data_IF_741451890695
#
_entry.id   IF_741451890695
#
_cell.length_a   1.000
_cell.length_b   1.000
_cell.length_c   1.000
_cell.angle_alpha   90.00
_cell.angle_beta   90.00
_cell.angle_gamma   90.00
#
_symmetry.space_group_name_H-M   'P 1'
#
loop_
_entity.id
_entity.type
_entity.pdbx_description
1 polymer ?
#
# COMPACT_ATOMS: atom_id res chain seq x y z
N UNK A 1 -13.54 10.25 -12.47
CA UNK A 1 -14.49 9.22 -11.98
C UNK A 1 -15.26 9.23 -10.88
N UNK A 2 -15.21 9.54 -9.54
CA UNK A 2 -16.26 9.54 -8.78
C UNK A 2 -16.90 10.32 -8.96
N UNK A 3 -16.74 11.42 -9.49
CA UNK A 3 -18.13 12.60 -9.76
C UNK A 3 -18.90 12.07 -10.99
N UNK A 4 -17.94 11.72 -11.76
CA UNK A 4 -18.90 11.04 -13.13
C UNK A 4 -19.75 9.66 -12.85
N UNK A 5 -19.54 8.82 -11.45
CA UNK A 5 -20.90 8.00 -10.89
C UNK A 5 -21.77 8.35 -10.05
N UNK A 6 -20.88 10.00 -9.22
CA UNK A 6 -22.36 10.67 -8.76
C UNK A 6 -23.20 11.37 -9.77
N UNK A 7 -22.60 12.07 -11.00
CA UNK A 7 -23.20 12.70 -12.02
C UNK A 7 -24.65 11.51 -12.93
N UNK A 8 -24.18 10.45 -12.55
CA UNK A 8 -24.85 9.40 -12.81
C UNK A 8 -25.94 8.71 -11.94
N UNK A 9 -26.50 9.03 -10.50
CA UNK A 9 -26.68 9.35 -9.64
C UNK A 9 -26.44 7.58 -9.02
N UNK A 10 -25.00 7.40 -8.62
CA UNK A 10 -24.62 5.85 -7.96
C UNK A 10 -24.61 6.72 -6.57
N UNK A 11 -24.98 6.15 -5.62
CA UNK A 11 -24.92 6.15 -4.21
C UNK A 11 -23.70 5.56 -4.08
N UNK A 12 -23.00 5.83 -2.86
CA UNK A 12 -21.93 5.65 -2.08
C UNK A 12 -21.90 3.92 -1.91
N UNK A 13 -23.17 3.79 -1.76
CA UNK A 13 -23.39 2.14 -1.21
C UNK A 13 -23.42 1.65 -2.58
N UNK A 14 -24.00 1.51 -3.71
CA UNK A 14 -23.68 1.17 -4.98
C UNK A 14 -22.26 0.72 -5.49
N UNK A 15 -21.00 2.23 -5.03
CA UNK A 15 -19.78 1.75 -4.97
C UNK A 15 -19.54 0.60 -4.21
N UNK A 16 -19.94 0.94 -2.92
CA UNK A 16 -19.19 -0.08 -1.84
C UNK A 16 -19.76 -1.67 -2.33
N UNK A 17 -21.01 -1.72 -2.80
CA UNK A 17 -21.29 -3.12 -3.34
C UNK A 17 -20.62 -3.81 -4.26
N UNK A 18 -20.18 -3.06 -5.53
CA UNK A 18 -19.21 -3.12 -6.25
C UNK A 18 -18.02 -3.45 -6.22
N UNK A 19 -17.41 -3.16 -4.75
CA UNK A 19 -16.18 -3.49 -4.24
C UNK A 19 -15.90 -3.98 -3.81
N UNK A 20 -17.04 -4.79 -3.10
CA UNK A 20 -17.01 -6.32 -2.09
C UNK A 20 -16.76 -7.53 -3.52
N UNK A 21 -17.02 -6.93 -4.77
CA UNK A 21 -16.67 -7.87 -5.61
C UNK A 21 -15.11 -8.07 -6.03
N UNK A 22 -14.26 -7.21 -5.61
CA UNK A 22 -13.07 -7.17 -6.04
C UNK A 22 -12.28 -8.37 -5.01
N UNK A 23 -12.07 -9.57 -6.01
CA UNK A 23 -11.32 -10.45 -5.60
C UNK A 23 -10.19 -10.37 -4.82
N UNK A 24 -10.00 -11.05 -4.13
CA UNK A 24 -9.04 -11.34 -3.24
C UNK A 24 -8.17 -12.78 -3.62
N UNK A 25 -6.78 -13.34 -3.82
CA UNK A 25 -6.94 -14.54 -4.02
C UNK A 25 -6.63 -15.26 -2.67
N UNK A 26 -6.71 -16.30 -1.99
CA UNK A 26 -6.98 -16.99 -0.96
C UNK A 26 -5.63 -17.17 -0.26
N UNK A 27 -4.50 -17.56 -1.16
CA UNK A 27 -3.05 -17.10 -0.36
C UNK A 27 -2.71 -15.91 -0.06
N UNK A 28 -3.44 -14.72 -0.75
CA UNK A 28 -3.29 -13.43 -0.22
C UNK A 28 -4.01 -13.27 1.20
N UNK A 29 -4.75 -13.73 1.43
CA UNK A 29 -5.57 -13.33 2.58
C UNK A 29 -4.71 -14.38 3.95
N UNK A 30 -4.45 -15.15 3.47
CA UNK A 30 -3.62 -16.67 4.02
C UNK A 30 -2.17 -15.70 4.69
N UNK A 31 -1.79 -15.05 3.96
CA UNK A 31 -0.53 -15.30 3.95
C UNK A 31 -0.45 -13.60 4.50
N UNK A 32 -1.45 -12.16 5.26
CA UNK A 32 -1.94 -11.46 5.88
C UNK A 32 -2.22 -12.04 6.72
N UNK A 33 -2.94 -12.88 6.92
CA UNK A 33 -3.71 -13.62 8.43
C UNK A 33 -2.55 -14.41 9.28
N UNK A 34 -1.48 -15.18 8.36
CA UNK A 34 -0.39 -15.72 9.21
C UNK A 34 0.61 -14.41 9.79
N UNK A 35 1.04 -13.41 8.41
CA UNK A 35 1.77 -12.41 9.41
C UNK A 35 0.79 -11.86 10.27
N UNK A 36 -0.17 -11.19 10.71
CA UNK A 36 -0.45 -10.90 12.01
C UNK A 36 -0.49 -11.68 13.11
N UNK A 37 -1.11 -12.98 12.76
CA UNK A 37 -0.98 -14.08 13.80
C UNK A 37 0.27 -13.82 14.63
N UNK A 38 1.66 -14.10 13.46
CA UNK A 38 3.28 -14.43 14.06
C UNK A 38 3.28 -12.49 14.88
N UNK A 39 2.83 -11.69 14.44
CA UNK A 39 2.60 -10.41 15.77
C UNK A 39 3.44 -9.54 14.94
N UNK A 40 3.28 -9.24 13.54
CA UNK A 40 3.72 -8.52 12.57
C UNK A 40 2.74 -7.27 12.44
N UNK A 41 3.40 -6.07 12.91
CA UNK A 41 2.71 -4.86 12.46
C UNK A 41 2.65 -4.30 10.91
N UNK A 42 1.21 -4.30 10.67
CA UNK A 42 0.67 -4.45 9.40
C UNK A 42 0.72 -3.12 8.62
N UNK A 43 0.77 -3.03 7.66
CA UNK A 43 0.22 -1.33 7.37
C UNK A 43 0.11 -1.17 5.85
N UNK A 44 -0.81 -0.68 5.36
CA UNK A 44 -0.79 -0.17 3.78
C UNK A 44 -0.60 1.03 3.54
N UNK A 45 0.49 1.57 2.60
CA UNK A 45 0.74 2.57 2.22
C UNK A 45 0.75 2.20 0.65
N UNK A 46 -0.50 3.38 0.32
CA UNK A 46 -1.07 3.42 -1.02
C UNK A 46 -1.88 4.55 -1.55
N UNK A 47 -1.65 4.88 -2.75
CA UNK A 47 -1.91 6.33 -3.86
C UNK A 47 -3.36 5.92 -4.36
N UNK A 48 -4.28 5.03 -3.58
CA UNK A 48 -5.64 5.02 -3.80
C UNK A 48 -6.45 5.28 -3.18
N UNK A 49 -7.80 5.32 -2.28
CA UNK A 49 -8.39 6.12 -1.23
C UNK A 49 -8.66 5.24 -0.38
N UNK A 50 -9.58 5.86 1.09
CA UNK A 50 -9.61 5.31 2.12
C UNK A 50 -10.48 4.54 2.15
N UNK A 51 -11.81 5.31 1.33
CA UNK A 51 -13.04 4.30 1.11
C UNK A 51 -12.97 3.24 0.56
N UNK A 52 -12.16 2.80 -0.72
CA UNK A 52 -11.87 2.02 -1.35
C UNK A 52 -11.30 0.66 -0.45
N UNK A 53 -10.53 0.88 0.08
CA UNK A 53 -9.29 0.15 0.88
C UNK A 53 -10.04 -0.58 2.10
N UNK A 54 -10.71 0.22 3.18
CA UNK A 54 -11.55 -0.08 3.83
C UNK A 54 -12.59 -0.52 3.43
N UNK A 55 -13.58 -0.38 2.40
CA UNK A 55 -14.53 -1.05 1.74
C UNK A 55 -13.46 -3.17 1.37
N UNK A 56 -12.93 -3.39 0.79
CA UNK A 56 -12.40 -4.20 0.51
C UNK A 56 -11.96 -5.15 1.41
N UNK A 57 -10.85 -4.48 2.29
CA UNK A 57 -10.53 -4.97 3.08
C UNK A 57 -11.39 -5.57 4.49
N UNK A 58 -12.12 -4.37 4.74
CA UNK A 58 -13.89 -4.74 5.51
C UNK A 58 -14.28 -6.43 5.15
N UNK A 59 -14.62 -6.18 3.54
CA UNK A 59 -15.53 -7.47 3.23
C UNK A 59 -14.89 -8.72 3.83
N UNK A 60 -13.38 -8.60 2.85
CA UNK A 60 -13.03 -9.85 2.82
C UNK A 60 -11.82 -10.04 4.54
N UNK A 61 -12.51 -9.54 5.65
CA UNK A 61 -12.15 -9.32 7.33
C UNK A 61 -10.92 -9.11 7.30
N UNK A 62 -10.06 -8.44 6.39
CA UNK A 62 -8.73 -8.53 6.54
C UNK A 62 -8.59 -6.65 7.03
N UNK A 63 -9.14 -5.96 7.70
CA UNK A 63 -8.88 -4.65 8.09
C UNK A 63 -8.66 -4.83 9.64
N UNK A 64 -9.38 -6.07 10.48
CA UNK A 64 -8.84 -6.32 11.58
C UNK A 64 -7.19 -6.73 11.81
N UNK A 65 -6.80 -6.63 10.96
CA UNK A 65 -5.08 -7.31 10.45
C UNK A 65 -4.18 -5.99 10.16
N UNK A 66 -4.40 -5.15 10.07
CA UNK A 66 -3.64 -3.80 10.07
C UNK A 66 -3.62 -3.11 11.09
N UNK A 67 -2.54 -1.81 11.48
CA UNK A 67 -2.68 -1.18 12.57
C UNK A 67 -2.99 0.08 12.08
N UNK A 68 -2.67 0.31 10.65
CA UNK A 68 -2.73 1.67 10.13
C UNK A 68 -2.78 1.16 8.21
N UNK A 69 -3.44 2.05 7.98
CA UNK A 69 -4.17 2.52 6.38
C UNK A 69 -3.58 4.16 6.09
N UNK A 70 -2.59 4.20 5.38
CA UNK A 70 -1.90 6.04 4.87
C UNK A 70 -2.35 5.88 3.39
N UNK A 71 -3.40 6.43 3.41
CA UNK A 71 -3.28 6.67 1.63
C UNK A 71 -4.44 7.99 1.93
N UNK A 72 -4.79 8.47 0.90
CA UNK A 72 -6.10 9.68 0.47
C UNK A 72 -6.91 9.72 0.90
N UNK A 73 -7.63 10.14 2.20
CA UNK A 73 -8.68 10.43 3.08
C UNK A 73 -9.91 10.62 2.16
N UNK A 74 -10.37 10.15 2.25
CA UNK A 74 -12.48 10.32 2.09
C UNK A 74 -13.48 10.80 2.86
N UNK A 75 -14.00 11.22 2.25
CA UNK A 75 -15.45 11.99 3.36
C UNK A 75 -16.50 11.84 2.37
N UNK A 76 -17.77 11.58 2.79
CA UNK A 76 -19.41 12.07 2.44
C UNK A 76 -19.84 13.32 2.68
N UNK A 77 -19.97 14.08 1.36
CA UNK A 77 -20.21 15.88 1.25
C UNK A 77 -22.42 15.59 1.85
N UNK A 78 -22.31 16.57 2.20
CA UNK A 78 -24.07 16.85 3.05
C UNK A 78 -24.82 16.37 1.05
N UNK A 79 -24.47 16.03 0.03
CA UNK A 79 -25.07 15.73 -1.63
C UNK A 79 -24.90 13.68 -1.68
N UNK A 80 -24.17 13.55 -0.83
CA UNK A 80 -24.18 12.14 -0.49
C UNK A 80 -22.56 11.55 -1.49
N UNK A 81 -21.95 12.85 -2.15
CA UNK A 81 -21.22 12.65 -2.96
C UNK A 81 -19.76 11.94 -2.31
N UNK A 82 -18.99 10.98 -2.35
CA UNK A 82 -17.78 10.59 -2.23
C UNK A 82 -16.54 11.36 -2.45
N UNK A 83 -16.08 12.29 -1.74
CA UNK A 83 -14.90 13.34 -1.76
C UNK A 83 -13.34 12.56 -1.52
N UNK A 84 -12.46 12.74 -2.43
CA UNK A 84 -11.23 11.93 -1.94
C UNK A 84 -10.55 13.41 -1.75
N UNK A 85 -9.90 13.70 -0.70
CA UNK A 85 -8.46 14.36 -0.35
C UNK A 85 -6.56 13.86 -0.36
N UNK A 86 -5.92 14.62 -0.85
CA UNK A 86 -4.36 14.54 -0.52
C UNK A 86 -4.05 14.15 0.66
N UNK A 87 -3.54 13.01 1.19
CA UNK A 87 -2.84 12.67 1.87
C UNK A 87 -1.84 13.61 2.76
N UNK A 88 -1.20 13.83 1.67
CA UNK A 88 0.30 15.14 1.51
C UNK A 88 -0.95 16.54 1.99
N UNK A 89 -0.33 17.48 2.83
CA UNK A 89 -1.33 18.83 3.05
C UNK A 89 -0.13 19.67 2.15
N UNK A 90 -0.74 20.52 1.10
CA UNK A 90 -0.37 20.86 -0.13
C UNK A 90 0.61 22.09 0.74
N UNK A 91 0.60 22.41 1.65
CA UNK A 91 1.58 23.21 1.99
C UNK A 91 3.14 21.95 2.53
N UNK A 92 2.77 21.47 2.81
CA UNK A 92 4.23 20.04 2.65
C UNK A 92 4.52 19.94 1.46
N UNK A 93 5.06 20.87 1.07
CA UNK A 93 5.91 20.76 -0.55
C UNK A 93 7.14 20.28 -0.25
N UNK A 94 7.23 18.96 0.25
CA UNK A 94 8.22 18.03 0.93
C UNK A 94 9.63 18.08 -0.08
N UNK A 95 9.84 18.90 -1.40
CA UNK A 95 11.20 18.71 -2.16
C UNK A 95 11.11 17.71 -3.13
N UNK A 96 10.54 16.80 -2.89
CA UNK A 96 9.81 15.45 -3.95
C UNK A 96 9.37 15.87 -5.15
N UNK A 97 10.51 16.25 -6.20
CA UNK A 97 9.17 16.38 -7.64
C UNK A 97 9.34 15.27 -8.49
N UNK A 98 8.98 14.25 -7.75
CA UNK A 98 8.96 12.99 -8.38
C UNK A 98 7.71 11.69 -8.07
N UNK A 99 7.36 12.48 -6.73
CA UNK A 99 5.85 11.71 -6.19
C UNK A 99 4.61 12.20 -6.65
N UNK A 100 3.69 11.21 -6.78
CA UNK A 100 2.36 12.37 -7.04
C UNK A 100 2.22 13.35 -6.17
N UNK A 101 1.55 14.51 -6.27
CA UNK A 101 1.34 15.51 -5.43
C UNK A 101 0.56 15.45 -3.72
N UNK A 102 -0.28 14.36 -3.94
CA UNK A 102 -1.62 13.20 -3.22
C UNK A 102 -0.89 12.97 -2.23
N UNK A 103 0.49 11.92 -2.48
CA UNK A 103 0.96 10.95 -1.48
C UNK A 103 2.42 10.63 -1.58
N UNK A 104 3.29 11.02 -0.91
CA UNK A 104 4.50 10.49 -1.03
C UNK A 104 5.01 9.29 -0.32
N UNK A 105 5.25 8.22 -0.60
CA UNK A 105 5.31 6.78 -0.04
C UNK A 105 6.80 7.19 0.70
N UNK A 106 7.84 7.37 -0.25
CA UNK A 106 9.07 7.60 0.46
C UNK A 106 9.00 8.34 2.06
N UNK A 107 8.40 9.53 2.21
CA UNK A 107 8.18 10.00 3.00
C UNK A 107 7.11 9.38 4.58
N UNK A 108 6.56 8.56 3.79
CA UNK A 108 5.73 8.19 4.67
C UNK A 108 6.67 6.62 5.51
N UNK A 109 7.46 5.72 4.31
CA UNK A 109 8.67 4.89 4.57
C UNK A 109 9.03 5.68 5.93
N UNK A 110 10.12 6.66 5.50
CA UNK A 110 10.82 7.20 6.71
C UNK A 110 10.57 8.08 7.56
N UNK A 111 8.82 8.29 7.82
CA UNK A 111 8.06 8.58 9.16
C UNK A 111 8.05 6.94 10.14
N UNK A 112 7.51 5.82 8.97
CA UNK A 112 7.60 4.40 10.02
C UNK A 112 8.61 4.61 10.38
N UNK A 113 9.35 4.41 9.62
CA UNK A 113 11.15 3.57 10.13
C UNK A 113 11.74 4.76 11.72
N UNK A 114 11.14 6.21 11.35
CA UNK A 114 11.63 6.56 12.44
C UNK A 114 10.76 6.65 13.67
N UNK A 115 9.31 6.44 14.02
CA UNK A 115 8.46 5.73 14.85
C UNK A 115 9.01 4.26 15.32
N UNK A 116 9.39 3.30 14.46
CA UNK A 116 9.88 2.25 15.03
C UNK A 116 11.34 2.62 15.65
N UNK A 117 11.71 3.18 15.46
CA UNK A 117 13.30 3.52 15.67
C UNK A 117 13.50 3.80 17.46
N UNK A 118 12.81 4.66 17.70
CA UNK A 118 12.25 4.86 19.29
C UNK A 118 11.82 3.74 20.18
N UNK A 119 11.06 2.77 19.31
CA UNK A 119 10.54 1.20 19.97
C UNK A 119 11.84 0.01 19.86
N UNK A 120 12.73 0.04 19.39
CA UNK A 120 13.95 -0.57 19.08
C UNK A 120 13.99 -1.18 17.87
N UNK A 121 15.00 -1.88 17.35
CA UNK A 121 15.46 -2.49 15.81
C UNK A 121 14.36 -3.07 15.43
N UNK A 122 13.78 -2.90 14.41
CA UNK A 122 12.72 -3.95 13.42
C UNK A 122 12.86 -4.14 12.51
N UNK A 123 12.83 -4.63 11.95
CA UNK A 123 13.04 -5.75 10.56
C UNK A 123 11.48 -5.26 9.32
N UNK A 124 11.69 -4.56 8.46
CA UNK A 124 10.85 -3.98 7.37
C UNK A 124 11.06 -4.98 6.05
N UNK A 125 9.09 -5.76 5.94
CA UNK A 125 9.43 -6.45 4.75
C UNK A 125 8.03 -5.66 4.04
N UNK A 126 8.41 -4.91 2.48
CA UNK A 126 8.01 -3.83 1.79
C UNK A 126 7.03 -5.26 0.70
N UNK A 127 6.42 -4.64 0.79
CA UNK A 127 6.01 -5.72 -0.79
C UNK A 127 4.88 -4.50 -2.02
N UNK A 128 5.79 -4.46 -3.19
CA UNK A 128 4.99 -3.47 -4.06
C UNK A 128 4.81 -4.29 -5.65
N UNK A 129 4.54 -3.47 -6.57
CA UNK A 129 4.34 -3.59 -7.89
C UNK A 129 4.57 -2.72 -8.96
N UNK A 130 4.20 -1.16 -8.08
CA UNK A 130 4.13 -0.17 -9.11
C UNK A 130 5.15 0.55 -8.84
N UNK A 131 5.57 1.41 -10.21
CA UNK A 131 6.63 2.60 -10.24
C UNK A 131 6.36 3.58 -8.83
N UNK A 132 5.73 3.66 -8.25
CA UNK A 132 5.93 4.24 -6.58
C UNK A 132 6.40 3.90 -5.76
N UNK A 133 6.64 2.53 -6.01
CA UNK A 133 7.15 1.57 -4.62
C UNK A 133 8.81 1.64 -4.76
N UNK A 134 9.47 2.30 -6.12
CA UNK A 134 11.02 1.88 -6.20
C UNK A 134 11.36 2.98 -5.16
N UNK A 135 11.33 4.01 -4.74
CA UNK A 135 12.21 5.14 -4.35
C UNK A 135 12.30 4.85 -2.80
N UNK A 136 10.96 4.35 -2.39
CA UNK A 136 10.87 3.98 -0.47
C UNK A 136 11.39 2.61 -0.57
N UNK A 137 11.69 1.83 -1.62
CA UNK A 137 12.66 0.81 -1.05
C UNK A 137 14.02 0.63 -1.15
N UNK A 138 14.60 1.75 -1.54
CA UNK A 138 15.27 2.35 -1.20
C UNK A 138 15.97 2.88 0.07
N UNK A 139 15.36 3.05 0.90
CA UNK A 139 15.32 3.78 2.71
C UNK A 139 15.19 2.26 3.23
N UNK A 140 15.37 1.25 2.36
CA UNK A 140 15.23 0.01 3.47
C UNK A 140 16.87 -0.32 3.68
N UNK A 141 17.70 -0.87 5.01
CA UNK A 141 19.01 -1.46 5.16
C UNK A 141 18.95 -2.69 5.00
N UNK A 142 20.49 -2.94 5.18
CA UNK A 142 20.50 -4.15 4.97
C UNK A 142 19.58 -5.57 6.43
N UNK A 143 19.39 -6.28 6.17
CA UNK A 143 18.57 -7.17 6.69
C UNK A 143 17.23 -7.05 6.69
N UNK A 144 16.25 -5.84 5.77
CA UNK A 144 15.25 -6.05 5.51
C UNK A 144 14.90 -6.67 4.05
N UNK A 145 13.78 -6.95 3.83
CA UNK A 145 13.58 -7.46 2.43
C UNK A 145 12.31 -6.78 1.91
N UNK A 146 12.61 -6.94 0.47
CA UNK A 146 11.54 -6.37 -0.78
C UNK A 146 11.22 -7.04 -1.35
N UNK A 147 10.27 -7.37 -1.22
CA UNK A 147 8.81 -8.39 -1.99
C UNK A 147 8.54 -7.93 -3.19
N UNK A 148 8.80 -7.89 -4.34
CA UNK A 148 8.57 -7.00 -5.71
C UNK A 148 7.68 -7.96 -6.57
N UNK A 149 6.50 -7.58 -7.36
CA UNK A 149 5.65 -8.27 -7.63
C UNK A 149 6.76 -8.90 -9.39
N UNK A 150 7.01 -9.78 -9.52
CA UNK A 150 7.25 -10.13 -10.94
C UNK A 150 6.73 -9.50 -11.66
N UNK A 151 7.73 -9.28 -13.31
CA UNK A 151 7.04 -8.70 -14.09
C UNK A 151 6.16 -7.46 -14.28
N UNK A 152 6.44 -6.80 -12.95
CA UNK A 152 5.71 -5.58 -12.71
C UNK A 152 7.18 -4.37 -12.51
N UNK A 153 6.49 -3.43 -13.24
CA UNK A 153 7.34 -2.02 -13.05
C UNK A 153 8.50 -1.84 -11.94
N UNK A 154 8.24 -2.41 -10.47
CA UNK A 154 9.08 -2.16 -9.69
C UNK A 154 10.30 -3.07 -9.48
N UNK A 155 9.95 -4.70 -10.13
CA UNK A 155 11.01 -5.54 -10.06
C UNK A 155 11.74 -5.13 -11.70
N UNK A 156 10.98 -4.94 -12.38
CA UNK A 156 12.00 -4.01 -13.55
C UNK A 156 13.36 -3.28 -13.44
N UNK A 157 12.58 -2.12 -12.28
CA UNK A 157 13.86 -1.53 -12.06
C UNK A 157 14.65 -2.10 -11.20
N UNK A 158 14.33 -2.70 -9.99
CA UNK A 158 15.24 -3.66 -9.31
C UNK A 158 16.26 -4.11 -9.90
N UNK A 159 15.55 -5.07 -10.81
CA UNK A 159 16.42 -5.55 -11.60
C UNK A 159 17.93 -4.91 -12.32
N UNK A 160 17.23 -4.09 -12.70
CA UNK A 160 18.14 -2.78 -13.74
C UNK A 160 19.35 -2.35 -13.00
N UNK A 161 18.86 -2.16 -11.44
CA UNK A 161 19.82 -1.51 -10.60
C UNK A 161 20.28 -2.31 -9.13
N UNK A 162 20.55 -3.47 -9.07
CA UNK A 162 20.22 -3.77 -8.23
C UNK A 162 21.88 -3.70 -6.97
N UNK A 163 22.63 -2.71 -7.47
CA UNK A 163 23.74 -1.85 -6.06
C UNK A 163 23.08 -1.23 -6.02
N UNK A 164 22.10 -0.34 -6.13
CA UNK A 164 21.49 0.98 -5.02
C UNK A 164 20.67 0.08 -4.05
N UNK A 165 20.04 -1.01 -3.88
CA UNK A 165 19.81 -1.63 -3.11
C UNK A 165 20.49 -2.14 -2.01
N UNK A 166 19.98 -2.10 -0.75
CA UNK A 166 20.91 -2.66 0.41
C UNK A 166 19.72 -3.87 1.33
N UNK A 167 18.48 -3.74 1.11
CA UNK A 167 17.62 -4.76 1.01
C UNK A 167 17.55 -5.85 0.35
N UNK A 168 17.77 -7.00 1.02
CA UNK A 168 17.11 -8.53 0.39
C UNK A 168 15.63 -8.75 -0.98
N UNK A 169 16.40 -8.52 -1.68
CA UNK A 169 15.17 -8.51 -3.02
C UNK A 169 14.09 -10.03 -3.32
N UNK A 170 13.17 -10.48 -2.95
CA UNK A 170 12.26 -11.52 -3.56
C UNK A 170 10.80 -11.30 -4.23
N UNK A 171 11.40 -11.86 -5.24
CA UNK A 171 10.02 -11.55 -5.89
C UNK A 171 8.78 -12.05 -5.85
N UNK A 172 7.77 -11.75 -5.98
CA UNK A 172 6.38 -12.75 -5.96
C UNK A 172 5.73 -13.08 -6.92
N UNK A 173 5.00 -13.61 -7.30
CA UNK A 173 4.59 -13.82 -8.76
C UNK A 173 2.86 -14.39 -7.98
N UNK A 174 2.04 -14.08 -9.16
CA UNK A 174 0.65 -14.67 -9.25
C UNK A 174 0.90 -16.09 -8.80
N UNK A 175 0.33 -16.91 -7.91
CA UNK A 175 0.31 -17.64 -7.03
C UNK A 175 0.17 -19.12 -8.11
N UNK A 176 0.74 -19.10 -9.23
CA UNK A 176 1.07 -20.39 -10.01
C UNK A 176 2.13 -20.85 -9.45
N UNK A 177 3.38 -20.14 -8.44
CA UNK A 177 4.43 -20.66 -8.49
C UNK A 177 5.11 -19.91 -6.53
N UNK A 178 5.33 -21.23 -6.27
CA UNK A 178 5.00 -20.99 -4.63
C UNK A 178 6.14 -20.19 -4.13
N UNK A 179 6.07 -18.89 -3.66
CA UNK A 179 7.55 -17.90 -3.22
C UNK A 179 8.08 -19.03 -2.16
N UNK A 180 8.65 -19.85 -1.85
CA UNK A 180 9.76 -20.77 -0.98
C UNK A 180 10.65 -19.14 -0.48
N UNK A 181 10.61 -18.94 0.82
CA UNK A 181 11.03 -18.73 1.81
C UNK A 181 12.41 -19.31 1.84
N UNK A 182 13.17 -19.75 2.14
CA UNK A 182 14.23 -20.63 2.40
C UNK A 182 15.24 -19.79 3.67
#
# INVERSE_FOLDING_TARGET
MIEELHSQGKTVEQIAECLKHVPLHPRTISAIESAHDLGCDLKVVSDANQFYIETILKHHGLYRCLSEIITNPTAVDGEGRLRIFPYNDLVSFHGCNLCPPNLCKDLVIEQIQASMSEKGKSRFIYLGDGRGDYRPTLKLDRGDHVVPRKGFPLSDRLLSNPSLLKADCHEWSNWGGGVQFM
#
